data_IF_027527780605
#
_entry.id   IF_027527780605
#
_cell.length_a   1.000
_cell.length_b   1.000
_cell.length_c   1.000
_cell.angle_alpha   90.00
_cell.angle_beta   90.00
_cell.angle_gamma   90.00
#
_symmetry.space_group_name_H-M   'P 1'
#
loop_
_entity.id
_entity.type
_entity.pdbx_description
1 polymer ?
#
# COMPACT_ATOMS: atom_id res chain seq x y z
N UNK A 1 13.76 11.62 -1.25
CA UNK A 1 13.90 10.40 -1.11
C UNK A 1 13.81 10.32 0.48
N UNK A 2 12.73 10.76 1.76
CA UNK A 2 12.62 10.28 2.67
C UNK A 2 11.80 9.11 2.29
N UNK A 3 10.80 9.04 2.12
CA UNK A 3 9.85 7.47 1.77
C UNK A 3 10.55 7.02 1.70
N UNK A 4 11.35 6.71 0.31
CA UNK A 4 12.10 5.85 -0.50
C UNK A 4 13.26 4.80 0.96
N UNK A 5 13.36 5.49 1.93
CA UNK A 5 14.31 5.37 2.92
C UNK A 5 14.10 5.37 3.81
N UNK A 6 12.62 5.15 3.96
CA UNK A 6 12.25 5.31 5.15
C UNK A 6 12.68 6.05 7.04
N UNK A 7 12.87 7.01 6.09
CA UNK A 7 13.55 8.17 7.21
C UNK A 7 12.27 8.37 8.06
N UNK A 8 12.43 9.17 9.08
CA UNK A 8 11.63 9.59 10.47
C UNK A 8 11.02 11.06 9.99
N UNK A 9 10.32 11.53 9.65
CA UNK A 9 9.78 13.07 8.84
C UNK A 9 10.28 13.95 10.35
N UNK A 10 10.29 13.40 11.16
CA UNK A 10 11.58 14.37 11.86
C UNK A 10 12.55 14.92 11.88
N UNK A 11 13.42 13.91 10.56
CA UNK A 11 14.83 14.58 10.27
C UNK A 11 14.82 16.05 9.78
N UNK A 12 13.31 16.50 9.01
CA UNK A 12 12.87 17.57 8.33
C UNK A 12 12.98 18.66 9.44
N UNK A 13 12.79 18.55 10.76
CA UNK A 13 12.68 19.65 11.50
C UNK A 13 14.10 19.54 12.71
N UNK A 14 15.31 18.55 12.19
CA UNK A 14 16.24 18.29 13.31
C UNK A 14 16.98 19.20 13.14
N UNK A 15 17.30 20.37 14.48
CA UNK A 15 18.34 21.49 13.88
C UNK A 15 19.78 21.44 13.50
N UNK A 16 20.23 20.40 13.70
CA UNK A 16 21.75 19.97 13.37
C UNK A 16 22.10 19.58 11.59
N UNK A 17 20.32 18.96 11.13
CA UNK A 17 20.38 18.48 10.01
C UNK A 17 19.78 19.79 8.84
N UNK A 18 19.29 20.49 9.68
CA UNK A 18 18.99 22.27 8.95
C UNK A 18 20.48 22.73 8.76
N UNK A 19 20.98 22.80 9.83
CA UNK A 19 22.50 23.41 9.64
C UNK A 19 23.12 22.62 8.65
N UNK A 20 23.31 21.19 8.40
CA UNK A 20 24.00 20.84 7.27
C UNK A 20 23.18 20.97 5.78
N UNK A 21 21.62 21.15 6.00
CA UNK A 21 21.44 21.32 4.43
C UNK A 21 21.88 22.78 4.41
N UNK A 22 21.69 23.80 4.92
CA UNK A 22 21.81 25.12 4.80
C UNK A 22 23.10 25.24 4.14
N UNK A 23 24.39 24.75 4.77
CA UNK A 23 25.68 24.80 4.75
C UNK A 23 26.03 24.00 2.83
N UNK A 24 25.21 23.17 2.55
CA UNK A 24 25.41 22.51 1.62
C UNK A 24 24.53 23.38 0.33
N UNK A 25 23.50 24.06 0.78
CA UNK A 25 22.76 24.87 -0.13
C UNK A 25 21.66 25.83 0.56
N UNK A 26 22.14 26.36 0.81
CA UNK A 26 21.90 27.61 1.61
C UNK A 26 20.25 28.37 1.11
N UNK A 27 20.32 28.12 -0.71
CA UNK A 27 18.36 28.69 -0.77
C UNK A 27 17.68 27.44 -0.78
N UNK A 28 17.92 26.20 -0.61
CA UNK A 28 17.10 25.00 -0.62
C UNK A 28 16.07 25.34 0.76
N UNK A 29 14.94 25.56 0.63
CA UNK A 29 14.25 26.03 1.78
C UNK A 29 13.18 24.51 2.34
N UNK A 30 13.92 23.60 3.32
CA UNK A 30 13.78 22.37 3.99
C UNK A 30 11.88 22.23 3.89
N UNK A 31 11.33 21.46 3.76
CA UNK A 31 9.89 21.53 3.66
C UNK A 31 9.37 21.38 5.46
N UNK A 32 8.74 21.46 5.75
CA UNK A 32 7.85 21.16 7.68
C UNK A 32 8.17 19.91 7.45
N UNK A 33 7.67 19.23 8.22
CA UNK A 33 6.73 17.81 8.72
C UNK A 33 5.16 17.98 8.22
N UNK A 34 4.70 18.91 8.64
CA UNK A 34 3.19 19.29 8.19
C UNK A 34 3.22 19.37 7.01
N UNK A 35 3.91 19.66 6.11
CA UNK A 35 4.06 19.88 4.55
C UNK A 35 4.17 18.55 3.81
N UNK A 36 5.10 17.57 4.89
CA UNK A 36 5.67 16.25 4.21
C UNK A 36 4.56 15.26 4.16
N UNK A 37 3.68 15.76 5.57
CA UNK A 37 2.56 14.52 5.96
C UNK A 37 0.89 15.37 5.26
N UNK A 38 1.06 16.09 5.35
CA UNK A 38 -0.50 16.51 4.48
C UNK A 38 -0.56 17.04 3.11
N UNK A 39 0.85 17.58 2.41
CA UNK A 39 0.33 17.65 1.05
C UNK A 39 1.27 16.86 0.38
N UNK A 40 2.54 16.38 0.30
CA UNK A 40 3.68 15.86 -0.04
C UNK A 40 3.42 14.36 -0.36
N UNK A 41 2.89 13.73 0.82
CA UNK A 41 2.84 12.64 1.12
C UNK A 41 1.85 12.02 0.68
N UNK A 42 0.68 12.64 0.46
CA UNK A 42 -0.61 12.49 -0.44
C UNK A 42 -1.02 12.59 -1.72
N UNK A 43 0.04 13.41 -2.42
CA UNK A 43 0.37 13.70 -3.61
C UNK A 43 1.29 12.87 -4.25
N UNK A 44 2.48 11.64 -3.41
CA UNK A 44 3.22 10.78 -4.13
C UNK A 44 1.81 9.69 -3.98
N UNK A 45 1.35 9.71 -2.87
CA UNK A 45 0.56 8.34 -3.33
C UNK A 45 -0.90 8.16 -4.23
N UNK A 46 -1.04 9.41 -4.28
CA UNK A 46 -2.12 9.32 -5.43
C UNK A 46 -1.11 8.98 -6.93
N UNK A 47 -0.29 9.74 -7.24
CA UNK A 47 0.55 9.35 -8.17
C UNK A 47 0.79 7.87 -8.45
N UNK A 48 1.16 6.84 -7.06
CA UNK A 48 1.59 5.95 -7.21
C UNK A 48 0.41 4.70 -7.26
N UNK A 49 -0.89 5.18 -6.79
CA UNK A 49 -2.00 4.56 -7.14
C UNK A 49 -2.09 4.72 -8.53
N UNK A 50 -2.26 5.96 -9.56
CA UNK A 50 -2.90 5.93 -10.54
C UNK A 50 -1.73 4.95 -11.09
N UNK A 51 -0.48 5.06 -10.63
CA UNK A 51 0.82 3.93 -11.52
C UNK A 51 0.20 2.75 -11.66
N UNK A 52 0.12 2.26 -10.19
CA UNK A 52 -0.75 0.79 -10.02
C UNK A 52 -1.95 0.65 -10.77
N UNK A 53 -3.02 1.81 -10.88
CA UNK A 53 -3.82 1.28 -11.31
C UNK A 53 -4.03 1.22 -13.36
N UNK A 54 -2.48 1.67 -13.43
CA UNK A 54 -2.14 1.87 -14.78
C UNK A 54 -1.37 0.32 -15.02
N UNK A 55 -0.94 -0.21 -14.43
CA UNK A 55 0.01 -1.39 -14.44
C UNK A 55 -1.73 -2.19 -14.40
N UNK A 56 -2.61 -2.61 -13.33
CA UNK A 56 -3.50 -3.22 -13.50
C UNK A 56 -4.40 -3.66 -14.47
N UNK A 57 -4.34 -2.33 -15.34
CA UNK A 57 -5.34 -2.74 -16.42
C UNK A 57 -4.56 -3.59 -17.17
N UNK A 58 -3.18 -4.00 -17.56
CA UNK A 58 -2.61 -4.95 -18.16
C UNK A 58 -2.75 -6.40 -17.77
N UNK A 59 -3.31 -6.60 -16.50
CA UNK A 59 -4.10 -8.05 -16.47
C UNK A 59 -5.08 -8.50 -16.47
N UNK A 60 -5.75 -9.69 -17.03
CA UNK A 60 -6.49 -10.06 -17.13
C UNK A 60 -6.97 -11.17 -16.02
N UNK A 61 -5.94 -12.00 -15.36
CA UNK A 61 -6.38 -12.99 -13.97
C UNK A 61 -5.60 -12.58 -12.98
N UNK A 62 -6.42 -12.53 -11.24
CA UNK A 62 -6.00 -12.28 -10.42
C UNK A 62 -5.53 -12.80 -10.09
N UNK A 63 -4.48 -13.59 -8.94
CA UNK A 63 -4.55 -13.70 -7.77
C UNK A 63 -4.58 -12.77 -6.61
N UNK A 64 -5.16 -12.80 -5.60
CA UNK A 64 -5.17 -12.08 -4.20
C UNK A 64 -4.43 -13.05 -3.24
N UNK A 65 -3.42 -12.55 -2.44
CA UNK A 65 -3.16 -12.61 -1.45
C UNK A 65 -3.56 -11.68 -0.09
N UNK A 66 -3.87 -12.15 0.63
CA UNK A 66 -3.84 -11.86 2.33
C UNK A 66 -2.82 -11.78 3.64
N UNK A 67 -2.55 -11.39 4.44
CA UNK A 67 -1.87 -11.43 5.50
C UNK A 67 -2.37 -10.96 6.58
N UNK A 68 -2.60 -11.57 7.83
CA UNK A 68 -2.78 -10.51 8.94
C UNK A 68 -1.50 -10.60 10.09
N UNK A 69 -0.81 -9.58 10.32
CA UNK A 69 0.07 -9.41 11.24
C UNK A 69 -0.58 -8.70 12.09
N UNK A 70 -0.30 -9.22 13.63
CA UNK A 70 -0.95 -8.58 14.38
C UNK A 70 0.58 -8.20 15.44
N UNK A 71 0.27 -6.94 16.14
CA UNK A 71 1.53 -5.94 16.39
C UNK A 71 1.87 -6.48 17.80
N UNK A 72 3.28 -5.76 18.25
CA UNK A 72 3.26 -5.79 19.54
C UNK A 72 2.51 -5.48 20.54
N UNK A 73 1.87 -4.41 19.98
CA UNK A 73 0.76 -3.28 20.39
C UNK A 73 -0.93 -4.07 20.44
N UNK A 74 -0.71 -5.49 19.97
CA UNK A 74 -2.00 -5.85 20.18
C UNK A 74 -3.10 -5.42 18.98
N UNK A 75 -2.74 -4.37 18.00
CA UNK A 75 -3.32 -4.19 16.59
C UNK A 75 -2.87 -4.89 15.58
N UNK A 76 -4.66 -5.52 15.36
CA UNK A 76 -4.38 -6.49 13.95
C UNK A 76 -4.44 -5.44 12.80
N UNK A 77 -3.07 -6.08 12.02
CA UNK A 77 -3.47 -5.25 10.37
C UNK A 77 -4.09 -6.71 9.38
N UNK A 78 -4.27 -6.21 8.48
CA UNK A 78 -4.59 -7.41 7.44
C UNK A 78 -3.93 -6.32 5.80
N UNK A 79 -3.26 -7.24 5.27
CA UNK A 79 -3.46 -6.47 3.90
C UNK A 79 -3.55 -7.63 2.83
N UNK A 80 -3.73 -6.80 1.67
CA UNK A 80 -4.52 -7.16 0.80
C UNK A 80 -3.16 -6.86 -0.55
N UNK A 81 -3.16 -8.52 -1.24
CA UNK A 81 -2.07 -8.11 -1.93
C UNK A 81 -2.38 -8.53 -3.63
N UNK A 82 -2.36 -7.61 -4.68
CA UNK A 82 -3.08 -8.94 -6.28
C UNK A 82 -1.64 -8.78 -6.63
N UNK A 83 -2.09 -9.84 -7.63
CA UNK A 83 -0.85 -11.02 -7.81
C UNK A 83 -1.24 -11.02 -9.59
N UNK A 84 -0.40 -11.06 -10.69
CA UNK A 84 -0.76 -11.51 -12.07
C UNK A 84 0.64 -11.83 -12.69
N UNK A 85 0.55 -12.20 -13.90
CA UNK A 85 1.20 -12.11 -15.08
C UNK A 85 1.11 -11.18 -15.84
N UNK A 86 2.28 -10.44 -16.39
CA UNK A 86 1.79 -9.30 -17.02
C UNK A 86 2.29 -10.03 -18.56
N UNK A 87 1.71 -9.11 -20.05
CA UNK A 87 2.26 -9.11 -21.02
C UNK A 87 3.83 -9.81 -21.55
N UNK A 88 4.40 -9.53 -20.88
CA UNK A 88 6.40 -9.74 -20.43
C UNK A 88 6.47 -11.39 -20.02
N UNK A 89 5.54 -11.80 -19.61
CA UNK A 89 5.58 -13.06 -18.80
C UNK A 89 6.46 -13.02 -17.16
N UNK A 90 6.15 -11.53 -16.87
CA UNK A 90 7.47 -11.32 -15.61
C UNK A 90 5.25 -11.31 -14.82
N UNK A 91 6.05 -11.91 -13.04
CA UNK A 91 4.97 -11.77 -12.28
C UNK A 91 5.15 -10.09 -11.52
N UNK A 92 3.84 -9.90 -11.43
CA UNK A 92 3.76 -8.40 -10.63
C UNK A 92 2.85 -8.48 -9.70
N UNK A 93 3.36 -7.80 -8.26
CA UNK A 93 2.35 -8.26 -6.98
C UNK A 93 2.10 -6.52 -6.37
N UNK A 94 1.48 -5.98 -6.15
CA UNK A 94 0.70 -4.92 -5.70
C UNK A 94 0.08 -4.81 -4.63
N UNK A 95 0.76 -4.00 -3.56
CA UNK A 95 -0.05 -3.95 -2.26
C UNK A 95 -1.49 -2.80 -2.81
N UNK A 96 -2.68 -3.37 -2.18
CA UNK A 96 -3.77 -2.25 -2.77
C UNK A 96 -4.14 -1.82 -1.32
N UNK A 97 -4.05 -3.02 -0.04
CA UNK A 97 -4.42 -2.18 0.86
C UNK A 97 -3.49 -2.70 2.37
N UNK A 98 -3.79 -2.23 2.94
CA UNK A 98 -3.09 -2.01 4.57
C UNK A 98 -4.61 -1.65 5.57
N UNK A 99 -4.84 -2.38 6.08
CA UNK A 99 -5.96 -2.26 7.23
C UNK A 99 -5.59 -2.23 8.31
N UNK A 100 -6.27 -2.01 9.69
CA UNK A 100 -6.51 -2.47 11.11
C UNK A 100 -8.31 -3.52 11.24
N UNK A 101 -9.09 -2.81 10.07
CA UNK A 101 -10.40 -3.51 9.95
C UNK A 101 -10.98 -4.59 9.31
N UNK A 102 -12.25 -4.94 9.16
CA UNK A 102 -12.47 -6.24 9.19
C UNK A 102 -12.60 -6.73 7.69
N UNK A 103 -11.43 -8.02 7.21
CA UNK A 103 -11.40 -8.53 6.35
C UNK A 103 -12.38 -8.72 5.43
N UNK A 104 -13.54 -9.18 5.31
CA UNK A 104 -14.22 -9.43 4.04
C UNK A 104 -15.03 -7.57 3.54
N UNK A 105 -15.11 -6.59 4.38
CA UNK A 105 -15.24 -5.14 3.75
C UNK A 105 -14.16 -5.07 3.02
N UNK A 106 -12.85 -5.37 3.68
CA UNK A 106 -11.56 -4.79 2.67
C UNK A 106 -11.55 -5.59 1.63
N UNK A 107 -11.61 -6.81 1.76
CA UNK A 107 -11.48 -7.53 -0.11
C UNK A 107 -12.28 -7.29 -0.98
N UNK A 108 -13.71 -6.76 -0.27
CA UNK A 108 -14.17 -6.24 -1.57
C UNK A 108 -14.59 -4.43 -2.40
N UNK A 109 -14.04 -3.79 -1.08
CA UNK A 109 -13.80 -3.00 -1.15
C UNK A 109 -12.29 -2.76 -1.79
N UNK A 110 -11.29 -3.79 -2.00
CA UNK A 110 -10.67 -3.36 -2.98
C UNK A 110 -10.59 -3.86 -4.14
N UNK A 111 -11.41 -5.15 -4.52
CA UNK A 111 -11.69 -5.43 -5.58
C UNK A 111 -12.58 -4.40 -6.78
N UNK A 112 -13.25 -3.71 -6.11
CA UNK A 112 -14.34 -2.30 -6.22
C UNK A 112 -13.32 -1.23 -6.94
N UNK A 113 -12.37 -0.50 -5.80
CA UNK A 113 -11.59 0.84 -5.86
C UNK A 113 -10.43 0.61 -6.97
N UNK A 114 -10.14 -0.71 -7.24
CA UNK A 114 -8.70 -1.04 -7.70
C UNK A 114 -9.75 -2.06 -9.02
N UNK A 115 -10.59 -1.82 -9.44
CA UNK A 115 -11.55 -2.13 -10.35
C UNK A 115 -11.18 -4.15 -10.91
N UNK A 116 -11.11 -4.63 -10.24
CA UNK A 116 -10.96 -6.13 -10.20
C UNK A 116 -11.95 -7.45 -9.84
N UNK A 117 -13.08 -6.60 -9.66
CA UNK A 117 -14.12 -8.00 -9.57
C UNK A 117 -14.35 -8.84 -10.18
N UNK A 118 -14.17 -8.70 -11.36
CA UNK A 118 -14.22 -9.63 -12.47
C UNK A 118 -13.06 -10.29 -12.83
N UNK A 119 -11.90 -10.16 -12.20
CA UNK A 119 -10.72 -10.37 -13.12
C UNK A 119 -10.13 -11.16 -11.61
N UNK A 120 -10.49 -11.48 -10.38
CA UNK A 120 -10.28 -11.94 -9.20
C UNK A 120 -10.33 -13.61 -9.51
N UNK A 121 -9.51 -14.64 -9.74
CA UNK A 121 -9.72 -15.87 -9.91
C UNK A 121 -9.20 -16.75 -9.12
N UNK A 122 -8.59 -16.51 -8.18
CA UNK A 122 -8.09 -16.92 -6.86
C UNK A 122 -7.79 -16.09 -5.60
N UNK A 123 -7.73 -16.46 -4.48
CA UNK A 123 -7.17 -15.70 -2.93
C UNK A 123 -6.91 -16.78 -2.48
N UNK A 124 -5.34 -16.38 -1.63
CA UNK A 124 -4.61 -16.66 -0.74
C UNK A 124 -4.36 -16.13 0.92
N UNK A 125 -4.82 -17.21 1.46
CA UNK A 125 -4.44 -16.55 2.48
C UNK A 125 -3.52 -17.27 4.12
N UNK A 126 -2.99 -16.82 4.99
CA UNK A 126 -2.63 -17.96 5.98
C UNK A 126 -3.84 -17.87 6.35
N UNK A 127 -3.40 -19.51 7.31
CA UNK A 127 -4.30 -20.56 8.07
C UNK A 127 -4.81 -19.54 9.08
N UNK A 128 -5.04 -18.02 9.42
CA UNK A 128 -5.61 -17.89 10.70
C UNK A 128 -7.03 -17.84 10.68
N UNK A 129 -7.73 -18.62 11.53
CA UNK A 129 -9.39 -18.75 11.21
C UNK A 129 -9.98 -17.94 11.17
N UNK A 130 -10.24 -16.59 11.26
CA UNK A 130 -10.63 -15.61 10.95
C UNK A 130 -10.69 -14.83 9.30
N UNK A 131 -9.58 -15.48 8.91
CA UNK A 131 -9.14 -14.95 7.21
C UNK A 131 -9.65 -16.31 6.26
N UNK A 132 -9.36 -17.29 7.23
CA UNK A 132 -10.21 -18.75 6.38
C UNK A 132 -11.82 -18.29 6.20
N UNK A 133 -12.71 -17.80 7.32
CA UNK A 133 -13.76 -17.53 7.46
C UNK A 133 -14.34 -16.57 6.59
N UNK A 134 -13.44 -15.33 6.43
CA UNK A 134 -13.64 -14.29 5.31
C UNK A 134 -13.86 -14.78 3.86
N UNK A 135 -13.05 -14.98 3.62
CA UNK A 135 -12.68 -15.89 2.27
C UNK A 135 -13.60 -16.66 1.57
N UNK A 136 -14.43 -17.46 2.64
CA UNK A 136 -15.28 -18.06 2.33
C UNK A 136 -16.96 -17.49 2.06
N UNK A 137 -17.09 -16.35 2.56
CA UNK A 137 -17.91 -15.44 2.89
C UNK A 137 -17.77 -14.32 1.46
N UNK A 138 -16.81 -14.36 0.71
CA UNK A 138 -16.81 -13.46 -0.15
C UNK A 138 -16.68 -14.30 -1.62
N UNK A 139 -17.78 -13.65 -2.16
CA UNK A 139 -18.87 -14.33 -3.41
C UNK A 139 -17.90 -14.01 -4.41
N UNK A 140 -16.90 -14.26 -4.36
CA UNK A 140 -16.04 -13.85 -5.80
C UNK A 140 -16.06 -15.57 -6.84
N UNK A 141 -16.91 -14.89 -7.94
CA UNK A 141 -17.28 -15.98 -9.30
C UNK A 141 -16.19 -16.72 -9.55
#
# INVERSE_FOLDING_TARGET
RLVKNYLPFQLVENAAFRKFLEKLNNSYNTPSRKKISNELLPQLYNMTKETVIDQLKTGNYFCNTTDSLTSEANHNYISVTAHFIDASFDLRSNLLRQTAENLVEEQNWVAREWNLEEKIVAAVSDNATNIVAAIKLVEWK
#
